data_IF_213638761529
#
_entry.id   IF_213638761529
#
_cell.length_a   1.000
_cell.length_b   1.000
_cell.length_c   1.000
_cell.angle_alpha   90.00
_cell.angle_beta   90.00
_cell.angle_gamma   90.00
#
_symmetry.space_group_name_H-M   'P 1'
#
loop_
_entity.id
_entity.type
_entity.pdbx_description
1 polymer ?
#
# COMPACT_ATOMS: atom_id res chain seq x y z
N UNK A 1 10.01 17.59 -19.46
CA UNK A 1 8.97 17.39 -19.47
C UNK A 1 8.29 15.93 -19.74
N UNK A 2 7.37 15.34 -18.55
CA UNK A 2 7.04 14.10 -18.49
C UNK A 2 6.21 13.68 -19.66
N UNK A 3 6.40 12.46 -19.96
CA UNK A 3 5.42 11.73 -20.68
C UNK A 3 3.58 12.34 -20.91
N UNK A 4 3.15 12.49 -19.22
CA UNK A 4 2.10 12.82 -18.92
C UNK A 4 1.82 14.65 -19.07
N UNK A 5 2.61 15.03 -18.74
CA UNK A 5 2.40 16.55 -19.26
C UNK A 5 2.85 16.64 -20.90
N UNK A 6 3.03 15.79 -21.52
CA UNK A 6 2.99 16.00 -22.89
C UNK A 6 1.40 15.45 -23.74
N UNK A 7 0.88 14.37 -22.50
CA UNK A 7 -0.41 14.23 -23.18
C UNK A 7 -1.84 14.91 -22.64
N UNK A 8 -0.98 15.91 -21.43
CA UNK A 8 -1.96 16.60 -20.75
C UNK A 8 -1.84 17.68 -21.40
N UNK A 9 -0.66 18.53 -21.55
CA UNK A 9 -0.80 19.48 -22.95
C UNK A 9 -1.44 19.88 -24.40
N UNK A 10 -1.61 18.17 -24.45
CA UNK A 10 -2.16 18.25 -26.16
C UNK A 10 -4.08 17.95 -25.63
N UNK A 11 -4.27 17.40 -24.63
CA UNK A 11 -6.09 17.58 -24.55
C UNK A 11 -5.66 19.13 -24.07
N UNK A 12 -5.22 19.60 -23.44
CA UNK A 12 -5.41 21.27 -22.82
C UNK A 12 -5.75 21.90 -23.85
N UNK A 13 -5.21 21.80 -25.46
CA UNK A 13 -5.54 22.76 -26.86
C UNK A 13 -6.67 22.12 -27.26
N UNK A 14 -7.37 21.15 -26.41
CA UNK A 14 -8.93 21.03 -27.30
C UNK A 14 -9.65 20.86 -26.14
N UNK A 15 -9.37 20.43 -24.64
CA UNK A 15 -10.76 20.46 -23.57
C UNK A 15 -9.90 20.87 -22.66
N UNK A 16 -10.74 21.65 -22.16
CA UNK A 16 -10.50 22.28 -20.97
C UNK A 16 -10.39 21.42 -19.51
N UNK A 17 -11.47 20.88 -19.64
CA UNK A 17 -11.68 20.12 -18.45
C UNK A 17 -11.55 18.65 -18.68
N UNK A 18 -10.46 17.64 -17.99
CA UNK A 18 -9.94 16.58 -18.05
C UNK A 18 -9.60 15.99 -16.74
N UNK A 19 -9.31 14.61 -16.63
CA UNK A 19 -8.54 14.09 -15.69
C UNK A 19 -8.08 12.87 -16.72
N UNK A 20 -6.57 12.67 -16.35
CA UNK A 20 -5.80 11.32 -16.61
C UNK A 20 -5.58 10.35 -15.20
N UNK A 21 -5.79 9.45 -15.12
CA UNK A 21 -6.29 8.40 -14.56
C UNK A 21 -5.96 7.07 -14.48
N UNK A 22 -5.27 6.05 -13.70
CA UNK A 22 -4.75 4.47 -13.90
C UNK A 22 -5.95 4.18 -13.62
N UNK A 23 -6.62 3.14 -14.19
CA UNK A 23 -7.12 1.93 -13.68
C UNK A 23 -7.64 1.89 -12.22
N UNK A 24 -6.57 1.72 -11.72
CA UNK A 24 -6.64 1.50 -9.93
C UNK A 24 -7.32 2.93 -9.17
N UNK A 25 -7.25 4.08 -9.89
CA UNK A 25 -8.35 5.36 -9.39
C UNK A 25 -7.22 6.50 -9.58
N UNK A 26 -5.57 6.41 -9.39
CA UNK A 26 -4.59 7.27 -9.19
C UNK A 26 -4.96 8.09 -10.38
N UNK A 27 -5.03 9.71 -9.46
CA UNK A 27 -4.85 10.54 -10.59
C UNK A 27 -3.79 11.39 -10.67
N UNK A 28 -3.59 11.07 -12.21
CA UNK A 28 -2.47 11.66 -12.96
C UNK A 28 -1.62 13.26 -12.98
N UNK A 29 -3.29 13.32 -13.17
CA UNK A 29 -3.06 14.77 -13.88
C UNK A 29 -5.27 15.17 -14.09
N UNK A 30 -5.09 15.92 -13.76
CA UNK A 30 -6.74 16.27 -13.88
C UNK A 30 -6.89 18.61 -13.57
N UNK A 31 -7.96 18.85 -14.51
CA UNK A 31 -8.64 20.24 -14.59
C UNK A 31 -9.56 20.29 -14.08
N UNK A 32 -10.07 19.00 -13.57
CA UNK A 32 -11.60 18.69 -12.77
C UNK A 32 -11.54 18.85 -11.00
N UNK A 33 -12.30 19.19 -10.50
CA UNK A 33 -12.22 19.32 -9.37
C UNK A 33 -12.49 18.16 -8.44
N UNK A 34 -11.24 17.32 -7.40
CA UNK A 34 -11.03 16.23 -6.81
C UNK A 34 -12.57 16.05 -6.29
N UNK A 35 -13.51 16.32 -5.46
CA UNK A 35 -14.62 16.17 -5.10
C UNK A 35 -15.38 15.76 -6.27
N UNK A 36 -15.53 15.56 -7.61
CA UNK A 36 -16.07 15.16 -8.58
C UNK A 36 -14.93 13.81 -9.22
N UNK A 37 -14.13 14.22 -9.20
CA UNK A 37 -13.23 12.69 -9.88
C UNK A 37 -13.55 11.98 -8.67
N UNK A 38 -13.30 11.86 -7.63
CA UNK A 38 -13.71 10.97 -6.36
C UNK A 38 -14.97 9.93 -6.73
N UNK A 39 -16.00 11.24 -7.26
CA UNK A 39 -17.48 10.35 -7.33
C UNK A 39 -17.24 9.84 -8.45
N UNK A 40 -16.54 9.60 -9.78
CA UNK A 40 -16.03 8.95 -10.85
C UNK A 40 -14.85 8.01 -10.59
N UNK A 41 -14.04 7.96 -9.80
CA UNK A 41 -13.11 6.87 -9.12
C UNK A 41 -13.68 5.07 -8.33
N UNK A 42 -14.78 5.78 -8.02
CA UNK A 42 -15.68 4.89 -7.44
C UNK A 42 -16.64 3.91 -8.43
N UNK A 43 -16.75 3.99 -9.67
CA UNK A 43 -16.81 3.34 -10.64
C UNK A 43 -15.85 2.88 -11.73
N UNK A 44 -14.77 3.36 -11.40
CA UNK A 44 -13.96 3.17 -12.44
C UNK A 44 -13.22 1.02 -12.58
N UNK A 45 -13.50 0.72 -11.49
CA UNK A 45 -12.77 -0.24 -11.46
C UNK A 45 -13.76 -1.95 -12.22
N UNK A 46 -15.52 -1.35 -12.50
CA UNK A 46 -16.32 -2.17 -13.22
C UNK A 46 -16.21 -1.36 -14.61
N UNK A 47 -15.77 -0.13 -14.77
CA UNK A 47 -15.92 0.22 -16.26
C UNK A 47 -14.29 -0.12 -16.81
N UNK A 48 -13.45 -0.24 -16.15
CA UNK A 48 -12.23 -1.11 -16.97
C UNK A 48 -12.40 -2.34 -16.97
N UNK A 49 -13.50 -2.95 -16.20
CA UNK A 49 -13.95 -4.24 -16.76
C UNK A 49 -14.31 -4.26 -18.15
N UNK A 50 -15.41 -3.48 -18.45
CA UNK A 50 -15.71 -3.26 -19.77
C UNK A 50 -15.50 -2.82 -20.77
N UNK A 51 -14.73 -1.98 -20.66
CA UNK A 51 -13.98 -0.88 -21.56
C UNK A 51 -12.99 -1.70 -22.40
N UNK A 52 -12.47 -1.96 -23.58
CA UNK A 52 -11.24 -2.36 -23.76
C UNK A 52 -10.40 -1.59 -23.95
N UNK A 53 -9.12 -1.74 -23.97
CA UNK A 53 -8.02 -0.85 -24.46
C UNK A 53 -8.33 -0.18 -25.99
N UNK A 54 -7.99 0.79 -26.03
CA UNK A 54 -8.29 1.78 -27.44
C UNK A 54 -9.57 1.68 -27.25
N UNK A 55 -10.34 1.78 -26.39
CA UNK A 55 -11.74 2.14 -26.84
C UNK A 55 -12.08 3.25 -25.55
N UNK A 56 -13.17 3.87 -26.26
CA UNK A 56 -13.86 5.30 -25.37
C UNK A 56 -15.26 4.77 -25.07
N UNK A 57 -16.20 5.02 -23.82
CA UNK A 57 -17.48 4.86 -23.93
C UNK A 57 -18.48 6.23 -23.87
N UNK A 58 -18.69 7.04 -24.32
CA UNK A 58 -19.68 8.38 -23.96
C UNK A 58 -20.61 8.08 -23.67
N UNK A 59 -21.14 9.26 -22.28
CA UNK A 59 -22.72 9.84 -22.61
C UNK A 59 -22.51 11.51 -22.09
N UNK A 60 -23.23 12.08 -22.31
CA UNK A 60 -23.99 13.20 -23.00
C UNK A 60 -22.21 13.93 -23.18
N UNK A 61 -22.00 14.67 -21.85
CA UNK A 61 -20.82 15.62 -21.94
C UNK A 61 -19.23 14.93 -21.68
N UNK A 62 -19.56 13.60 -20.98
CA UNK A 62 -18.31 12.91 -20.26
C UNK A 62 -17.99 11.93 -21.34
N UNK A 63 -16.72 11.65 -22.11
CA UNK A 63 -16.02 10.63 -22.42
C UNK A 63 -15.04 10.30 -21.29
N UNK A 64 -14.97 8.90 -21.57
CA UNK A 64 -14.15 8.21 -21.16
C UNK A 64 -13.40 7.59 -21.66
N UNK A 65 -12.12 7.41 -21.95
CA UNK A 65 -11.26 6.38 -23.03
C UNK A 65 -9.90 5.91 -22.49
N UNK A 66 -10.39 4.50 -22.75
CA UNK A 66 -8.95 3.85 -21.49
C UNK A 66 -8.12 3.69 -23.25
N UNK A 67 -6.74 4.32 -22.80
CA UNK A 67 -5.81 4.64 -24.16
C UNK A 67 -4.81 3.34 -23.53
N UNK A 68 -4.83 2.93 -22.27
CA UNK A 68 -4.05 1.23 -22.78
C UNK A 68 -4.79 0.52 -21.58
N UNK A 69 -3.77 -1.04 -21.14
CA UNK A 69 -4.90 -1.46 -20.32
C UNK A 69 -4.92 -0.76 -18.37
N UNK A 70 -4.09 0.06 -18.68
CA UNK A 70 -4.05 0.99 -17.06
C UNK A 70 -4.28 2.53 -17.06
N UNK A 71 -4.91 2.84 -18.13
CA UNK A 71 -4.55 4.56 -18.35
C UNK A 71 -5.71 4.72 -18.62
N UNK A 72 -6.61 5.85 -18.11
CA UNK A 72 -7.79 5.93 -18.32
C UNK A 72 -7.66 7.41 -18.51
N UNK A 73 -8.29 8.55 -19.34
CA UNK A 73 -8.94 9.66 -19.91
C UNK A 73 -9.86 10.13 -19.76
N UNK A 74 -10.61 10.92 -18.96
CA UNK A 74 -11.88 11.34 -18.64
C UNK A 74 -12.13 12.71 -19.47
N UNK A 75 -12.76 13.13 -20.11
CA UNK A 75 -12.71 14.37 -21.01
C UNK A 75 -14.80 14.90 -20.51
N UNK A 76 -14.67 15.92 -20.11
CA UNK A 76 -16.01 16.63 -19.67
C UNK A 76 -16.10 17.98 -20.58
N UNK A 77 -16.75 17.83 -21.64
CA UNK A 77 -16.76 18.53 -23.05
C UNK A 77 -18.34 19.14 -23.67
N UNK A 78 -18.38 19.80 -24.26
CA UNK A 78 -19.37 20.20 -24.87
C UNK A 78 -19.05 19.99 -26.70
N UNK A 79 -17.94 19.91 -26.71
CA UNK A 79 -17.49 20.27 -28.41
C UNK A 79 -18.46 18.59 -28.97
N UNK A 80 -18.22 18.55 -30.37
CA UNK A 80 -18.88 18.04 -31.73
C UNK A 80 -17.77 16.61 -30.91
N UNK A 81 -18.78 15.03 -31.30
CA UNK A 81 -18.00 14.10 -31.45
C UNK A 81 -16.93 13.59 -31.54
N UNK A 82 -17.19 14.29 -33.14
CA UNK A 82 -15.37 14.01 -34.64
C UNK A 82 -14.20 15.05 -33.87
N UNK A 83 -14.44 15.68 -33.19
CA UNK A 83 -13.29 16.72 -32.89
C UNK A 83 -12.87 15.69 -31.62
N UNK A 84 -13.44 15.03 -30.71
CA UNK A 84 -13.21 14.31 -29.46
C UNK A 84 -12.43 13.11 -30.27
N UNK A 85 -13.35 12.29 -30.83
CA UNK A 85 -12.89 10.77 -32.19
C UNK A 85 -11.70 11.31 -32.42
N UNK A 86 -11.03 12.44 -33.40
CA UNK A 86 -9.98 12.87 -33.48
C UNK A 86 -8.63 13.28 -32.91
N UNK A 87 -9.15 13.81 -31.53
CA UNK A 87 -8.18 13.97 -29.96
C UNK A 87 -7.77 12.44 -29.73
N UNK A 88 -9.07 11.74 -29.42
CA UNK A 88 -9.23 9.96 -28.99
C UNK A 88 -7.52 9.51 -30.05
N UNK A 89 -7.69 9.96 -31.33
CA UNK A 89 -6.99 8.98 -32.96
C UNK A 89 -5.53 9.66 -32.41
N UNK A 90 -5.45 10.90 -32.28
CA UNK A 90 -4.12 10.96 -32.50
C UNK A 90 -3.50 10.86 -31.09
N UNK A 91 -3.74 11.29 -29.73
CA UNK A 91 -3.37 10.72 -28.40
C UNK A 91 -3.55 8.48 -28.51
N UNK A 92 -3.81 8.02 -29.37
CA UNK A 92 -3.48 6.11 -29.70
C UNK A 92 -2.08 6.34 -30.01
N UNK A 93 -2.40 7.31 -31.54
CA UNK A 93 -1.10 7.08 -32.68
C UNK A 93 0.17 7.30 -31.83
N UNK A 94 0.00 8.76 -30.96
CA UNK A 94 1.30 9.56 -30.87
C UNK A 94 1.62 9.08 -28.92
N UNK A 95 0.92 8.46 -28.56
CA UNK A 95 1.54 7.61 -27.19
C UNK A 95 1.25 6.49 -26.59
N UNK A 96 0.22 5.93 -27.01
CA UNK A 96 -0.72 4.46 -26.65
C UNK A 96 0.77 3.23 -26.31
N UNK A 97 1.41 3.46 -27.57
CA UNK A 97 2.81 2.30 -27.20
C UNK A 97 3.94 2.95 -26.00
N UNK A 98 3.96 4.49 -26.06
CA UNK A 98 5.35 4.88 -24.84
C UNK A 98 4.39 4.71 -23.50
N UNK A 99 2.93 4.76 -23.80
CA UNK A 99 2.32 4.59 -22.21
C UNK A 99 2.66 3.47 -21.80
N UNK A 100 2.09 2.05 -22.49
CA UNK A 100 2.16 0.93 -22.16
C UNK A 100 3.55 0.65 -21.44
N UNK A 101 4.47 0.93 -22.45
CA UNK A 101 6.15 0.58 -21.76
C UNK A 101 6.18 1.34 -20.58
N UNK A 102 5.62 2.77 -20.30
CA UNK A 102 5.96 3.09 -19.10
C UNK A 102 5.10 2.97 -18.11
N UNK A 103 4.16 2.38 -18.31
CA UNK A 103 3.03 2.05 -16.99
C UNK A 103 2.46 0.77 -16.73
N UNK A 104 3.12 -0.21 -17.88
CA UNK A 104 2.92 -1.56 -17.30
C UNK A 104 4.02 -1.69 -16.09
N UNK A 105 4.44 -1.06 -15.66
CA UNK A 105 5.00 -1.27 -13.79
C UNK A 105 3.60 -1.58 -13.11
N UNK A 106 3.14 -2.48 -13.09
CA UNK A 106 1.42 -2.93 -11.95
C UNK A 106 1.28 -1.59 -11.46
N UNK A 107 0.02 -0.89 -11.24
CA UNK A 107 -0.29 -0.04 -10.33
C UNK A 107 0.27 -0.56 -8.60
N UNK A 108 1.15 0.46 -8.27
CA UNK A 108 1.89 0.47 -7.13
C UNK A 108 0.80 -0.61 -5.72
N UNK A 109 0.31 -1.41 -5.03
CA UNK A 109 -0.65 -1.40 -4.48
C UNK A 109 0.15 -1.34 -2.74
N UNK A 110 0.18 -1.40 -2.04
CA UNK A 110 0.77 -1.28 -0.48
C UNK A 110 1.10 -3.09 -0.51
N UNK A 111 0.99 -3.39 -1.11
CA UNK A 111 1.33 -5.40 -0.84
C UNK A 111 2.60 -4.95 -2.05
N UNK A 112 2.95 -3.91 -3.23
CA UNK A 112 4.26 -3.63 -3.54
C UNK A 112 5.90 -2.96 -2.93
N UNK A 113 4.95 -2.66 -2.05
CA UNK A 113 6.19 -2.30 -1.05
C UNK A 113 6.49 -3.08 0.30
N UNK A 114 5.81 -4.03 0.65
CA UNK A 114 6.14 -5.03 1.50
C UNK A 114 6.92 -6.23 1.17
N UNK A 115 7.95 -6.52 1.86
CA UNK A 115 9.18 -7.81 1.70
C UNK A 115 9.02 -8.47 2.50
N UNK A 116 8.33 -7.90 3.63
CA UNK A 116 8.36 -9.41 4.94
C UNK A 116 7.22 -8.89 5.98
N UNK A 117 6.47 -10.12 6.14
CA UNK A 117 5.58 -10.53 7.36
C UNK A 117 5.88 -11.50 8.45
N UNK A 118 6.17 -10.77 9.48
CA UNK A 118 6.45 -11.84 10.58
C UNK A 118 5.25 -11.93 12.04
N UNK A 119 4.99 -12.93 11.98
CA UNK A 119 4.70 -12.80 13.77
C UNK A 119 4.76 -13.44 14.63
N UNK A 120 5.50 -12.72 15.54
CA UNK A 120 6.43 -12.98 16.56
C UNK A 120 5.43 -12.83 18.09
N UNK A 121 6.41 -13.48 19.29
CA UNK A 121 5.70 -13.72 20.51
C UNK A 121 6.92 -13.51 21.32
N UNK A 122 6.35 -12.92 22.71
CA UNK A 122 7.03 -13.35 23.78
C UNK A 122 7.20 -14.50 24.26
N UNK A 123 8.03 -15.67 24.94
CA UNK A 123 8.06 -17.07 24.85
C UNK A 123 8.44 -17.07 26.48
N UNK A 124 8.59 -18.36 26.74
CA UNK A 124 9.48 -18.20 28.16
C UNK A 124 10.96 -18.45 27.61
N UNK A 125 11.91 -18.09 26.32
CA UNK A 125 13.14 -18.14 25.97
C UNK A 125 13.49 -16.87 25.70
N UNK A 126 12.34 -15.83 25.54
CA UNK A 126 12.41 -14.66 25.08
C UNK A 126 12.03 -14.16 23.75
N UNK A 127 11.91 -13.21 22.48
CA UNK A 127 11.37 -12.92 21.44
C UNK A 127 11.46 -13.97 20.41
N UNK A 128 10.75 -14.66 19.83
CA UNK A 128 10.54 -15.63 19.13
C UNK A 128 9.26 -15.20 17.46
N UNK A 129 10.23 -15.49 16.70
CA UNK A 129 9.40 -15.62 15.51
C UNK A 129 8.40 -16.84 15.18
N UNK A 130 6.99 -16.94 15.30
CA UNK A 130 5.98 -18.08 14.91
C UNK A 130 6.33 -18.59 13.68
N UNK A 131 6.19 -17.36 12.53
CA UNK A 131 6.02 -17.94 11.10
C UNK A 131 5.73 -16.22 10.53
N UNK A 132 6.47 -16.62 9.25
CA UNK A 132 6.85 -15.26 9.00
C UNK A 132 6.50 -15.82 6.87
N UNK A 133 5.85 -14.55 5.96
CA UNK A 133 6.26 -14.90 4.58
C UNK A 133 7.09 -13.48 4.14
N UNK A 134 7.93 -13.76 2.60
CA UNK A 134 8.10 -14.99 2.46
C UNK A 134 8.69 -16.12 3.12
N UNK A 135 8.69 -17.73 3.08
CA UNK A 135 9.22 -18.49 3.75
C UNK A 135 10.98 -18.75 3.47
N UNK A 136 11.13 -18.28 2.37
CA UNK A 136 12.25 -18.10 2.02
C UNK A 136 13.58 -17.23 2.52
N UNK A 137 12.64 -16.08 3.08
CA UNK A 137 13.65 -15.07 4.12
C UNK A 137 14.45 -16.15 5.26
N UNK A 138 15.65 -15.60 5.59
CA UNK A 138 16.35 -16.14 6.59
C UNK A 138 15.70 -16.39 8.14
N UNK A 139 16.33 -16.94 9.00
CA UNK A 139 15.46 -17.75 10.01
C UNK A 139 16.33 -16.19 11.29
N UNK A 140 17.53 -16.19 10.68
CA UNK A 140 18.12 -15.18 11.36
C UNK A 140 17.98 -13.67 11.35
N UNK A 141 16.73 -13.70 9.92
CA UNK A 141 16.86 -12.36 10.06
C UNK A 141 14.76 -11.91 10.34
N UNK A 142 14.53 -13.53 10.39
CA UNK A 142 13.16 -13.36 11.35
C UNK A 142 13.31 -13.05 12.58
N UNK A 143 14.04 -13.42 13.43
CA UNK A 143 14.59 -13.74 14.60
C UNK A 143 15.20 -11.92 15.22
N UNK A 144 16.12 -11.55 14.21
CA UNK A 144 16.28 -9.89 14.26
C UNK A 144 15.18 -9.20 14.38
N UNK A 145 14.12 -9.32 13.20
CA UNK A 145 12.40 -8.33 13.45
C UNK A 145 12.44 -8.68 14.49
N UNK A 146 12.04 -10.25 14.79
CA UNK A 146 11.07 -10.43 16.20
C UNK A 146 11.38 -9.93 17.14
N UNK A 147 13.00 -9.58 17.38
CA UNK A 147 13.77 -9.14 18.83
C UNK A 147 13.28 -8.01 18.67
N UNK A 148 13.83 -7.05 17.49
CA UNK A 148 13.30 -5.79 17.39
C UNK A 148 11.84 -5.41 17.68
N UNK A 149 11.15 -5.96 17.24
CA UNK A 149 9.33 -5.47 17.01
C UNK A 149 9.01 -5.53 18.59
N UNK A 150 8.96 -6.80 19.24
CA UNK A 150 8.98 -6.64 20.62
C UNK A 150 9.64 -6.11 21.85
N UNK A 151 11.12 -5.65 21.49
CA UNK A 151 11.82 -4.58 22.04
C UNK A 151 10.99 -3.48 22.19
N UNK A 152 10.20 -2.90 21.53
CA UNK A 152 9.43 -1.39 21.34
C UNK A 152 8.51 -1.36 22.72
N UNK A 153 7.95 -2.92 22.93
CA UNK A 153 6.77 -3.14 24.04
C UNK A 153 7.88 -2.16 25.66
N UNK A 154 9.02 -2.94 25.62
CA UNK A 154 9.91 -2.70 26.95
C UNK A 154 9.77 -1.13 27.21
N UNK A 155 9.63 -0.21 26.54
CA UNK A 155 9.68 1.22 26.55
C UNK A 155 8.52 1.41 26.84
N UNK A 156 6.99 0.32 27.31
CA UNK A 156 5.96 1.74 27.45
C UNK A 156 5.76 1.01 29.02
N UNK A 157 5.41 2.22 29.93
CA UNK A 157 5.45 2.14 31.54
C UNK A 157 4.43 0.84 31.95
N UNK A 158 3.43 0.64 31.21
CA UNK A 158 2.48 -0.30 31.43
C UNK A 158 2.45 -1.70 30.68
N UNK A 159 3.81 -1.84 29.57
CA UNK A 159 3.32 -2.56 28.59
C UNK A 159 2.41 -2.39 27.70
N UNK A 160 2.07 -3.49 26.80
CA UNK A 160 0.73 -3.49 26.22
C UNK A 160 -0.43 -3.48 26.92
N UNK A 161 -0.15 -3.66 28.11
CA UNK A 161 -1.55 -3.13 29.01
C UNK A 161 -2.48 -2.36 28.46
N UNK A 162 -3.47 -2.41 27.77
CA UNK A 162 -4.99 -2.41 27.58
C UNK A 162 -4.89 -1.67 26.36
N UNK A 163 -3.73 -1.72 25.06
CA UNK A 163 -3.76 -0.90 23.99
C UNK A 163 -3.21 -1.65 22.65
N UNK A 164 -3.84 -2.05 21.81
CA UNK A 164 -3.27 -2.37 21.43
C UNK A 164 -2.86 -1.35 20.25
N UNK A 165 -1.23 -1.44 19.11
CA UNK A 165 -0.29 -0.24 19.14
C UNK A 165 0.25 -0.84 17.88
N UNK A 166 0.26 0.33 16.90
CA UNK A 166 1.13 0.58 15.71
C UNK A 166 2.40 1.24 15.97
N UNK A 167 3.41 1.00 15.84
CA UNK A 167 4.46 1.55 15.89
C UNK A 167 5.22 1.46 14.54
N UNK A 168 6.36 2.52 14.30
CA UNK A 168 7.56 2.76 12.87
C UNK A 168 8.58 2.88 13.79
N UNK A 169 9.67 1.75 13.32
CA UNK A 169 10.92 2.00 13.32
C UNK A 169 11.90 1.58 11.76
N UNK A 170 12.48 3.04 11.98
CA UNK A 170 13.27 2.77 10.91
C UNK A 170 14.86 1.70 11.05
N UNK A 171 15.14 1.30 9.98
CA UNK A 171 15.94 0.22 10.19
C UNK A 171 17.30 1.20 9.31
N UNK A 172 18.11 2.40 9.94
CA UNK A 172 19.35 2.47 9.39
C UNK A 172 19.89 2.29 8.62
N UNK A 173 20.78 1.21 8.78
CA UNK A 173 21.51 0.09 8.20
C UNK A 173 21.03 -0.48 6.80
N UNK A 174 19.70 -1.01 7.04
CA UNK A 174 19.64 -1.50 5.53
C UNK A 174 18.29 -0.54 5.02
N UNK A 175 18.37 0.95 5.33
CA UNK A 175 17.53 1.45 4.34
C UNK A 175 15.62 0.99 4.36
N UNK A 176 15.34 0.18 5.64
CA UNK A 176 14.12 -0.42 6.01
C UNK A 176 13.30 0.40 7.00
N UNK A 177 12.01 0.17 6.52
CA UNK A 177 11.14 0.52 8.06
C UNK A 177 10.12 -0.63 8.57
N UNK A 178 10.47 -1.26 9.49
CA UNK A 178 9.87 -1.79 10.25
C UNK A 178 8.41 -1.44 11.34
N UNK A 179 7.49 -1.77 10.16
CA UNK A 179 5.90 -1.42 10.81
C UNK A 179 5.93 -2.26 11.88
N UNK A 180 5.46 -2.02 12.97
CA UNK A 180 5.55 -3.02 13.77
C UNK A 180 3.64 -3.05 14.77
N UNK A 181 3.30 -3.97 14.58
CA UNK A 181 1.53 -3.95 15.07
C UNK A 181 1.46 -4.74 16.79
N UNK A 182 1.53 -3.91 17.59
CA UNK A 182 1.71 -4.77 19.02
C UNK A 182 0.51 -5.03 19.40
N UNK A 183 0.21 -6.47 20.76
CA UNK A 183 -0.65 -6.45 21.05
C UNK A 183 -0.41 -7.98 22.02
N UNK A 184 -1.41 -8.37 22.66
CA UNK A 184 -1.37 -9.30 23.80
C UNK A 184 -2.19 -10.28 23.34
N UNK A 185 -1.45 -11.45 23.91
CA UNK A 185 -2.57 -12.83 23.78
C UNK A 185 -2.84 -13.26 25.47
N UNK A 186 -4.10 -13.28 25.59
CA UNK A 186 -4.16 -13.78 27.25
C UNK A 186 -4.06 -15.15 27.01
N UNK A 187 -3.09 -15.60 28.49
CA UNK A 187 -2.44 -17.09 28.55
C UNK A 187 -2.24 -16.73 30.10
N UNK A 188 -3.02 -17.66 30.90
CA UNK A 188 -3.12 -17.83 32.67
C UNK A 188 -1.78 -18.18 32.77
N UNK A 189 -0.98 -18.99 32.43
CA UNK A 189 0.22 -19.48 32.64
C UNK A 189 1.68 -18.57 32.22
N UNK A 190 1.13 -17.39 31.22
CA UNK A 190 2.21 -16.39 30.90
C UNK A 190 2.33 -15.95 32.20
N UNK A 191 3.92 -14.97 32.40
CA UNK A 191 4.51 -13.90 33.14
C UNK A 191 3.48 -12.99 32.41
N UNK A 192 2.72 -12.43 33.90
CA UNK A 192 1.63 -10.91 33.84
C UNK A 192 0.18 -11.52 33.24
N UNK A 193 -0.06 -12.98 32.83
CA UNK A 193 -1.42 -13.27 32.67
C UNK A 193 -1.72 -13.36 30.92
N UNK A 194 -0.41 -12.75 30.31
CA UNK A 194 -0.80 -12.76 28.43
C UNK A 194 0.54 -12.63 27.46
N UNK A 195 0.57 -13.50 26.45
CA UNK A 195 2.29 -13.30 25.80
C UNK A 195 2.03 -11.72 25.31
N UNK A 196 3.12 -11.29 24.99
CA UNK A 196 3.39 -10.29 24.13
C UNK A 196 3.57 -10.32 22.55
N UNK A 197 3.11 -10.40 22.00
CA UNK A 197 2.90 -10.13 20.64
C UNK A 197 3.14 -9.26 19.54
N UNK A 198 3.36 -9.59 18.59
CA UNK A 198 3.81 -8.65 17.52
C UNK A 198 3.54 -9.26 16.13
N UNK A 199 2.72 -8.16 15.23
CA UNK A 199 3.12 -8.50 13.44
C UNK A 199 3.88 -7.19 13.10
N UNK A 200 4.99 -7.65 12.42
CA UNK A 200 6.00 -6.68 12.06
C UNK A 200 5.77 -6.82 10.22
N UNK A 201 5.76 -5.63 9.49
CA UNK A 201 6.00 -5.72 8.86
C UNK A 201 6.93 -5.18 7.85
N UNK A 202 7.97 -5.20 7.19
CA UNK A 202 9.30 -5.05 6.74
C UNK A 202 9.08 -4.13 5.33
N UNK A 203 9.02 -3.06 4.89
CA UNK A 203 9.03 -1.98 4.08
C UNK A 203 10.61 -0.82 3.23
N UNK A 204 10.58 -0.80 2.72
CA UNK A 204 11.77 -0.22 2.16
C UNK A 204 11.69 1.64 2.85
N UNK A 205 12.40 2.27 3.50
CA UNK A 205 12.38 3.74 3.91
C UNK A 205 11.77 4.71 3.04
N UNK A 206 11.75 4.47 1.99
CA UNK A 206 11.50 5.55 0.69
C UNK A 206 10.09 5.77 0.40
N UNK A 207 9.76 4.07 1.03
CA UNK A 207 8.19 4.31 0.79
C UNK A 207 7.61 5.06 2.02
N UNK A 208 7.88 5.14 3.14
CA UNK A 208 7.43 5.34 4.41
C UNK A 208 6.44 6.99 4.17
N UNK A 209 6.52 7.94 3.50
CA UNK A 209 5.35 8.60 3.33
C UNK A 209 3.90 8.00 2.41
N UNK A 210 3.99 7.21 1.86
CA UNK A 210 3.10 6.38 1.84
C UNK A 210 2.71 5.54 2.86
N UNK A 211 3.00 5.11 3.55
CA UNK A 211 2.89 3.77 4.36
C UNK A 211 2.46 5.29 5.99
N UNK A 212 2.62 6.07 6.38
CA UNK A 212 2.13 6.77 7.09
C UNK A 212 0.79 7.89 6.62
N UNK A 213 0.93 7.63 5.19
CA UNK A 213 -0.10 8.15 4.61
C UNK A 213 -1.55 7.02 4.81
N UNK A 214 -1.78 5.88 4.92
CA UNK A 214 -2.28 4.59 5.12
C UNK A 214 -2.29 3.86 6.70
N UNK A 215 -1.82 4.99 7.81
CA UNK A 215 -1.59 4.24 8.79
C UNK A 215 -2.94 3.93 9.33
N UNK A 216 -3.95 4.48 9.24
CA UNK A 216 -5.35 4.10 9.93
C UNK A 216 -6.17 3.05 9.60
N UNK A 217 -5.78 2.65 7.75
CA UNK A 217 -6.09 1.08 6.91
C UNK A 217 -5.25 0.43 7.84
N UNK A 218 -3.90 0.32 7.50
CA UNK A 218 -2.91 -0.40 8.19
C UNK A 218 -3.18 -1.24 9.59
N UNK A 219 -3.51 0.24 10.50
CA UNK A 219 -3.79 -0.14 11.60
C UNK A 219 -5.00 -1.05 11.72
N UNK A 220 -5.95 -1.01 10.76
CA UNK A 220 -7.36 -1.74 10.66
C UNK A 220 -7.20 -3.15 10.64
N UNK A 221 -6.50 -3.31 9.69
CA UNK A 221 -5.94 -4.60 9.01
C UNK A 221 -5.05 -5.58 9.80
N UNK A 222 -4.42 -4.88 10.31
CA UNK A 222 -3.65 -5.56 12.02
C UNK A 222 -4.36 -5.77 12.75
N UNK A 223 -5.11 -4.76 13.18
CA UNK A 223 -6.36 -5.09 13.87
C UNK A 223 -7.33 -6.88 14.01
N UNK A 224 -7.60 -6.61 12.89
CA UNK A 224 -8.82 -7.23 12.30
C UNK A 224 -7.76 -8.64 12.32
N UNK A 225 -6.81 -8.93 12.04
CA UNK A 225 -5.22 -10.11 11.96
C UNK A 225 -5.49 -10.41 13.48
N UNK A 226 -4.75 -9.32 14.05
CA UNK A 226 -4.53 -9.97 15.51
C UNK A 226 -5.70 -10.56 16.07
N UNK A 227 -6.75 -10.35 16.00
CA UNK A 227 -7.96 -11.23 17.08
C UNK A 227 -8.35 -12.10 16.25
N UNK A 228 -7.97 -12.44 15.09
CA UNK A 228 -8.13 -13.99 14.67
C UNK A 228 -6.78 -14.50 15.29
N UNK A 229 -5.65 -14.04 14.76
CA UNK A 229 -4.32 -14.83 15.37
C UNK A 229 -4.68 -15.09 16.98
N UNK A 230 -4.96 -14.42 17.96
CA UNK A 230 -5.37 -14.56 19.35
C UNK A 230 -6.38 -15.57 19.04
N UNK A 231 -7.60 -15.54 18.60
CA UNK A 231 -8.58 -16.83 18.57
C UNK A 231 -8.05 -18.16 18.22
N UNK A 232 -6.89 -18.06 17.11
CA UNK A 232 -6.49 -19.31 16.73
C UNK A 232 -5.68 -20.14 17.86
N UNK A 233 -4.38 -18.86 18.72
CA UNK A 233 -3.88 -19.40 19.57
C UNK A 233 -4.90 -19.73 20.94
N UNK A 234 -5.85 -19.49 21.29
CA UNK A 234 -6.92 -19.93 22.26
C UNK A 234 -7.03 -21.25 21.95
N UNK A 235 -7.61 -21.19 20.73
CA UNK A 235 -8.32 -22.23 20.20
C UNK A 235 -7.44 -24.07 19.95
N UNK A 236 -6.07 -23.74 20.06
CA UNK A 236 -5.06 -24.71 19.47
C UNK A 236 -3.90 -25.00 20.21
N UNK A 237 -3.85 -23.90 21.42
CA UNK A 237 -2.91 -23.61 22.18
C UNK A 237 -2.67 -25.23 23.25
N UNK A 238 -1.88 -25.84 23.72
CA UNK A 238 -2.09 -27.13 25.15
C UNK A 238 -1.63 -26.22 26.12
N UNK A 239 -2.18 -27.15 27.00
CA UNK A 239 -2.08 -26.31 28.55
C UNK A 239 -0.51 -25.93 28.74
N UNK A 240 0.45 -26.58 28.47
CA UNK A 240 1.63 -26.24 28.29
C UNK A 240 1.90 -24.82 28.20
N UNK A 241 1.01 -24.62 26.79
CA UNK A 241 1.76 -22.89 26.10
C UNK A 241 2.87 -23.05 25.00
N UNK A 242 3.50 -24.14 25.30
CA UNK A 242 4.34 -24.83 24.03
C UNK A 242 4.36 -25.14 23.05
N UNK A 243 3.56 -26.35 22.33
CA UNK A 243 3.04 -26.53 21.72
C UNK A 243 1.78 -26.05 20.61
N UNK A 244 1.97 -25.78 19.68
CA UNK A 244 1.60 -24.74 18.59
C UNK A 244 1.28 -25.20 16.96
N UNK A 245 0.25 -25.56 16.04
CA UNK A 245 0.98 -25.65 15.02
C UNK A 245 1.12 -24.30 14.50
N UNK A 246 2.27 -23.80 14.01
CA UNK A 246 2.51 -22.17 13.52
C UNK A 246 2.38 -22.52 12.18
N UNK A 247 1.34 -23.12 11.63
CA UNK A 247 0.86 -23.32 10.47
C UNK A 247 -0.42 -22.72 10.13
N UNK A 248 -0.96 -23.28 11.28
CA UNK A 248 -2.55 -22.28 11.33
C UNK A 248 -2.49 -20.85 11.34
N UNK A 249 -1.28 -20.02 11.56
CA UNK A 249 -1.21 -18.69 11.16
C UNK A 249 -0.99 -17.72 9.95
N UNK A 250 -0.49 -19.04 9.20
CA UNK A 250 -0.30 -18.86 7.88
C UNK A 250 -1.08 -17.90 6.99
N UNK A 251 -1.99 -18.36 6.85
CA UNK A 251 -3.60 -18.20 6.15
C UNK A 251 -3.91 -16.41 6.21
N UNK A 252 -3.16 -16.10 8.49
CA UNK A 252 -4.27 -15.01 8.69
C UNK A 252 -3.35 -13.96 8.37
N UNK A 253 -1.50 -14.36 7.98
CA UNK A 253 -0.32 -13.33 7.64
C UNK A 253 -0.56 -13.18 5.77
N UNK A 254 -1.15 -14.27 4.86
CA UNK A 254 -1.75 -14.02 3.62
C UNK A 254 -2.71 -13.19 3.76
N UNK A 255 -3.58 -13.20 4.72
CA UNK A 255 -4.84 -12.26 4.41
C UNK A 255 -4.19 -10.60 4.87
N UNK A 256 -3.20 -10.49 5.11
CA UNK A 256 -2.49 -9.08 5.55
C UNK A 256 -1.83 -8.72 3.72
N UNK A 257 -1.64 -9.99 3.29
CA UNK A 257 -1.07 -9.67 1.89
C UNK A 257 -2.36 -9.13 0.90
N UNK A 258 -3.20 -9.90 1.22
CA UNK A 258 -4.06 -9.81 0.35
C UNK A 258 -5.23 -8.88 0.53
N UNK A 259 -5.43 -8.39 1.58
CA UNK A 259 -6.27 -7.39 2.15
C UNK A 259 -5.13 -5.91 1.48
N UNK A 260 -3.88 -6.12 1.34
CA UNK A 260 -2.58 -4.31 1.31
C UNK A 260 -2.83 -4.80 -0.20
N UNK A 261 -2.74 -5.84 -1.17
CA UNK A 261 -3.32 -5.66 -2.64
C UNK A 261 -4.03 -5.21 -2.98
N UNK A 262 -5.24 -4.52 -1.95
CA UNK A 262 -6.21 -3.71 -2.54
C UNK A 262 -6.33 -2.75 -2.27
N UNK A 263 -5.23 -2.11 -1.97
CA UNK A 263 -5.09 -0.98 -1.56
C UNK A 263 -4.14 0.08 -2.30
N UNK A 264 -4.53 0.25 -3.19
CA UNK A 264 -3.64 1.39 -4.56
C UNK A 264 -3.08 2.53 -3.69
N UNK A 265 -1.89 2.83 -3.85
CA UNK A 265 -0.71 3.61 -3.50
C UNK A 265 -1.10 4.88 -4.53
N UNK A 266 -2.10 5.58 -4.05
CA UNK A 266 -1.94 7.26 -4.52
C UNK A 266 -0.42 7.78 -4.60
N UNK A 267 0.43 7.62 -5.53
CA UNK A 267 1.94 8.17 -5.63
C UNK A 267 1.93 9.62 -6.08
N UNK A 268 1.25 10.66 -4.52
CA UNK A 268 0.69 11.63 -5.10
C UNK A 268 1.75 13.17 -4.87
N UNK A 269 2.96 13.05 -5.41
CA UNK A 269 3.97 13.78 -5.99
C UNK A 269 5.22 13.54 -4.92
N UNK A 270 4.92 12.71 -4.07
CA UNK A 270 5.65 12.01 -2.65
C UNK A 270 6.76 11.72 -3.11
N UNK A 271 7.58 11.52 -4.06
CA UNK A 271 8.52 11.20 -4.43
C UNK A 271 9.52 12.35 -5.01
N UNK A 272 8.87 13.30 -5.72
CA UNK A 272 9.44 14.77 -6.05
C UNK A 272 9.02 15.43 -4.79
N UNK A 273 8.85 15.23 -3.52
CA UNK A 273 9.07 16.20 -2.14
C UNK A 273 10.18 15.69 -1.37
N UNK A 274 9.87 14.02 -1.98
CA UNK A 274 11.32 13.67 -1.26
C UNK A 274 12.92 13.87 -1.72
N UNK A 275 12.96 14.08 -2.95
CA UNK A 275 13.64 14.50 -3.71
C UNK A 275 14.38 15.56 -3.33
N UNK A 276 13.37 16.78 -3.34
CA UNK A 276 13.83 18.30 -3.32
C UNK A 276 14.40 18.68 -1.44
N UNK A 277 13.46 17.43 -0.72
CA UNK A 277 14.00 17.04 0.75
C UNK A 277 14.91 16.80 0.99
N UNK A 278 15.40 15.61 0.36
CA UNK A 278 16.84 14.84 0.27
C UNK A 278 18.11 15.66 -0.63
N UNK A 279 17.79 16.42 -1.50
CA UNK A 279 18.35 17.20 -2.19
C UNK A 279 19.02 18.74 -1.26
N UNK A 280 18.06 19.12 -0.18
CA UNK A 280 17.40 20.29 0.76
C UNK A 280 18.53 20.19 2.01
N UNK A 281 18.97 18.67 2.67
CA UNK A 281 19.27 17.69 3.36
C UNK A 281 20.76 17.31 2.95
N UNK A 282 21.16 17.22 1.83
CA UNK A 282 22.39 17.40 0.93
C UNK A 282 23.26 19.01 1.07
N UNK A 283 22.40 19.71 1.09
CA UNK A 283 23.10 21.40 0.79
C UNK A 283 23.31 21.83 1.93
N UNK A 284 22.54 21.53 3.36
CA UNK A 284 22.67 21.61 4.44
C UNK A 284 23.74 21.34 5.58
N UNK A 285 24.74 19.91 4.71
CA UNK A 285 25.86 19.14 4.78
C UNK A 285 26.53 19.43 4.39
N UNK A 286 26.43 20.11 3.37
CA UNK A 286 27.45 20.99 2.91
C UNK A 286 28.51 22.46 3.34
N UNK A 287 27.07 22.95 4.03
CA UNK A 287 27.72 24.12 5.15
C UNK A 287 28.44 23.75 6.41
#
# INVERSE_FOLDING_TARGET
>A
MTLIDSISNMIEKVVIKYAIIIDNGVILKSTISESNILKIINFLPNLSEQLEPHSYIHSGKIYIYRITNHLLIILLTDLESRIIEHLISELDDRYSIRIEKEIETNPRTLKSIIKFIVFSMERSRGPEPLIWIPEEMDEKFAFKIAIKSLLNLTDEINGANKKKMLAFQPLTENENLIITYLFQIPFKKARGGSYDSAISILSEYKERAVIYKNYNIIEQILDKVSDKLIKIFQENIDETGEKINVLLFRDELNSIINSFDSIPMNISKTDIVIEEMMDALKELKEI
#
